data_IF_959415159629
#
_entry.id   IF_959415159629
#
_cell.length_a   1.000
_cell.length_b   1.000
_cell.length_c   1.000
_cell.angle_alpha   90.00
_cell.angle_beta   90.00
_cell.angle_gamma   90.00
#
_symmetry.space_group_name_H-M   'P 1'
#
loop_
_entity.id
_entity.type
_entity.pdbx_description
1 polymer ?
#
# COMPACT_ATOMS: atom_id res chain seq x y z
N UNK A 1 -27.65 -19.04 -28.23
CA UNK A 1 -27.11 -18.04 -28.79
C UNK A 1 -26.05 -17.36 -28.78
N UNK A 2 -24.45 -17.81 -29.38
CA UNK A 2 -23.71 -17.61 -28.35
C UNK A 2 -23.06 -16.05 -28.31
N UNK A 3 -22.38 -15.68 -27.48
CA UNK A 3 -21.74 -14.34 -26.82
C UNK A 3 -20.96 -13.91 -28.62
N UNK A 4 -21.56 -12.75 -29.24
CA UNK A 4 -21.00 -12.10 -30.14
C UNK A 4 -20.47 -10.54 -29.40
N UNK A 5 -19.38 -10.48 -30.05
CA UNK A 5 -18.72 -9.14 -29.74
C UNK A 5 -18.05 -8.37 -30.98
N UNK A 6 -18.10 -6.97 -30.77
CA UNK A 6 -17.17 -6.27 -32.00
C UNK A 6 -15.95 -6.38 -31.33
N UNK A 7 -14.98 -7.21 -31.99
CA UNK A 7 -13.66 -7.47 -31.74
C UNK A 7 -12.42 -6.67 -33.07
N UNK A 8 -11.56 -6.59 -32.61
CA UNK A 8 -9.90 -6.94 -32.98
C UNK A 8 -9.16 -7.58 -33.23
N UNK A 9 -9.33 -8.25 -34.13
CA UNK A 9 -7.92 -9.55 -34.02
C UNK A 9 -6.78 -8.98 -34.30
N UNK A 10 -5.68 -9.23 -33.52
CA UNK A 10 -4.33 -8.79 -33.15
C UNK A 10 -3.55 -9.81 -32.91
N UNK A 11 -2.23 -9.62 -33.18
CA UNK A 11 -1.03 -10.43 -33.05
C UNK A 11 0.00 -9.79 -32.11
N UNK A 12 0.68 -10.63 -31.03
CA UNK A 12 1.70 -10.51 -30.38
C UNK A 12 2.66 -11.39 -30.57
N UNK A 13 3.53 -11.42 -30.80
CA UNK A 13 4.78 -12.71 -31.32
C UNK A 13 4.08 -14.03 -32.27
N UNK A 14 3.83 -14.60 -31.74
CA UNK A 14 3.61 -15.91 -31.80
C UNK A 14 1.70 -16.03 -31.49
N UNK A 15 1.20 -15.24 -30.59
CA UNK A 15 0.05 -14.96 -29.65
C UNK A 15 -1.19 -14.29 -30.83
N UNK A 16 -2.14 -14.90 -31.66
CA UNK A 16 -3.04 -14.56 -31.85
C UNK A 16 -3.71 -14.19 -30.35
N UNK A 17 -4.62 -12.83 -30.36
CA UNK A 17 -5.64 -12.32 -29.63
C UNK A 17 -6.78 -11.53 -30.28
N UNK A 18 -7.50 -11.33 -29.43
CA UNK A 18 -8.96 -10.81 -29.44
C UNK A 18 -9.26 -9.39 -29.08
N UNK A 19 -9.25 -8.20 -28.95
CA UNK A 19 -9.46 -7.19 -28.47
C UNK A 19 -10.70 -6.69 -28.49
N UNK A 20 -11.47 -6.74 -27.29
CA UNK A 20 -13.11 -6.49 -27.37
C UNK A 20 -13.52 -5.65 -26.02
N UNK A 21 -14.67 -4.94 -26.43
CA UNK A 21 -15.18 -4.31 -25.16
C UNK A 21 -16.46 -5.18 -24.62
N UNK A 22 -16.73 -5.66 -23.18
CA UNK A 22 -18.24 -6.17 -22.72
C UNK A 22 -18.75 -5.82 -21.50
N UNK A 23 -20.14 -5.69 -21.57
CA UNK A 23 -20.69 -4.85 -20.86
C UNK A 23 -20.23 -5.81 -18.91
N UNK A 24 -19.94 -4.94 -17.90
CA UNK A 24 -19.72 -5.85 -16.95
C UNK A 24 -20.66 -6.66 -16.23
N UNK A 25 -21.48 -6.79 -16.49
CA UNK A 25 -23.19 -7.68 -16.07
C UNK A 25 -22.56 -9.15 -16.82
N UNK A 26 -22.17 -8.67 -18.13
CA UNK A 26 -22.07 -9.82 -19.24
C UNK A 26 -21.08 -11.05 -18.64
N UNK A 27 -19.71 -9.74 -18.19
CA UNK A 27 -18.49 -10.28 -17.47
C UNK A 27 -18.33 -10.76 -16.32
N UNK A 28 -19.14 -10.79 -15.64
CA UNK A 28 -19.05 -11.56 -14.74
C UNK A 28 -20.25 -12.61 -14.40
N UNK A 29 -20.71 -12.76 -15.44
CA UNK A 29 -21.44 -13.93 -16.06
C UNK A 29 -21.20 -14.73 -16.71
N UNK A 30 -20.04 -15.08 -17.28
CA UNK A 30 -19.27 -15.56 -18.24
C UNK A 30 -18.51 -16.28 -18.26
N UNK A 31 -17.63 -15.23 -17.61
CA UNK A 31 -15.94 -15.66 -17.05
C UNK A 31 -15.86 -16.06 -15.61
N UNK A 32 -15.01 -17.20 -15.46
CA UNK A 32 -15.06 -17.99 -14.17
C UNK A 32 -13.38 -17.75 -13.59
N UNK A 33 -13.27 -17.62 -12.25
CA UNK A 33 -11.55 -17.51 -12.03
C UNK A 33 -10.86 -18.75 -11.97
N UNK A 34 -9.70 -18.82 -12.19
CA UNK A 34 -8.43 -19.61 -12.60
C UNK A 34 -8.32 -21.13 -11.20
N UNK A 35 -8.81 -20.12 -9.75
CA UNK A 35 -8.99 -21.21 -9.02
C UNK A 35 -10.63 -22.23 -9.02
N UNK A 36 -11.18 -22.25 -10.08
CA UNK A 36 -12.41 -23.03 -10.55
C UNK A 36 -11.85 -24.05 -11.81
N UNK A 37 -10.69 -24.14 -12.71
CA UNK A 37 -9.94 -24.54 -13.44
C UNK A 37 -9.87 -26.14 -12.65
N UNK A 38 -10.24 -27.14 -13.78
CA UNK A 38 -10.30 -28.67 -12.67
C UNK A 38 -8.56 -29.07 -12.44
N UNK A 39 -7.57 -28.27 -13.11
CA UNK A 39 -6.36 -28.62 -13.51
C UNK A 39 -5.66 -27.30 -11.84
N UNK A 40 -6.08 -26.68 -11.39
CA UNK A 40 -6.25 -25.93 -10.11
C UNK A 40 -4.93 -27.00 -9.29
N UNK A 41 -5.45 -27.82 -9.15
CA UNK A 41 -4.63 -28.98 -7.87
C UNK A 41 -3.24 -29.20 -8.65
N UNK A 42 -3.12 -29.25 -9.67
CA UNK A 42 -1.74 -29.77 -10.07
C UNK A 42 -0.83 -28.62 -10.42
N UNK A 43 -1.06 -27.29 -9.87
CA UNK A 43 -0.34 -26.15 -10.06
C UNK A 43 0.71 -25.99 -9.01
N UNK A 44 2.00 -25.80 -9.47
CA UNK A 44 3.01 -24.98 -8.58
C UNK A 44 2.22 -24.42 -7.42
N UNK A 45 2.72 -24.18 -5.75
CA UNK A 45 2.53 -23.36 -5.08
C UNK A 45 2.54 -21.70 -5.52
N UNK A 46 3.72 -21.69 -6.28
CA UNK A 46 4.03 -20.22 -6.44
C UNK A 46 2.93 -20.18 -7.56
N UNK A 47 2.60 -20.63 -8.39
CA UNK A 47 1.43 -20.35 -9.49
C UNK A 47 -0.03 -20.43 -8.68
N UNK A 48 -0.50 -20.83 -7.51
CA UNK A 48 -1.97 -20.86 -6.80
C UNK A 48 -1.36 -19.62 -6.53
N UNK A 49 -0.80 -19.44 -5.66
CA UNK A 49 -0.80 -18.36 -4.64
C UNK A 49 -0.36 -16.72 -5.53
N UNK A 50 -0.12 -16.80 -7.08
CA UNK A 50 0.02 -15.72 -7.71
C UNK A 50 -1.87 -15.61 -8.01
N UNK A 51 -2.79 -16.62 -8.23
CA UNK A 51 -3.74 -16.72 -9.01
C UNK A 51 -4.43 -16.74 -7.63
N UNK A 52 -4.28 -16.88 -6.47
CA UNK A 52 -5.41 -16.72 -5.15
C UNK A 52 -6.00 -15.11 -5.57
N UNK A 53 -7.30 -15.39 -5.33
CA UNK A 53 -7.84 -14.02 -5.05
C UNK A 53 -7.97 -13.66 -3.48
N UNK A 54 -6.94 -12.39 -3.33
CA UNK A 54 -7.06 -11.81 -1.90
C UNK A 54 -8.08 -10.81 -1.82
N UNK A 55 -9.24 -12.14 -0.82
CA UNK A 55 -10.33 -11.52 -1.10
C UNK A 55 -10.73 -10.13 0.07
N UNK A 56 -10.38 -10.08 0.60
CA UNK A 56 -9.97 -8.83 2.06
C UNK A 56 -9.93 -7.55 1.35
N UNK A 57 -8.32 -7.67 0.63
CA UNK A 57 -8.06 -6.40 -0.24
C UNK A 57 -8.87 -6.00 -1.34
N UNK A 58 -9.76 -6.96 -1.89
CA UNK A 58 -10.52 -6.36 -2.75
C UNK A 58 -11.27 -6.06 -2.77
N UNK A 59 -12.33 -6.52 -1.42
CA UNK A 59 -13.39 -5.67 -1.12
C UNK A 59 -13.07 -4.62 0.05
N UNK A 60 -11.67 -4.27 0.24
CA UNK A 60 -11.29 -3.25 1.29
C UNK A 60 -10.72 -1.97 0.59
N UNK A 61 -10.57 -2.69 -0.76
CA UNK A 61 -10.12 -1.15 -1.30
C UNK A 61 -10.49 -1.07 -2.74
N UNK A 62 -10.20 -2.44 -3.79
CA UNK A 62 -10.97 -2.32 -5.07
C UNK A 62 -12.58 -1.87 -4.95
N UNK A 63 -13.11 -2.42 -4.33
CA UNK A 63 -14.59 -2.28 -4.26
C UNK A 63 -14.58 -0.86 -4.31
N UNK A 64 -14.41 -0.11 -3.05
CA UNK A 64 -14.57 1.41 -2.62
C UNK A 64 -14.03 2.12 -3.91
N UNK A 65 -13.12 1.69 -4.28
CA UNK A 65 -12.31 2.44 -5.15
C UNK A 65 -13.43 2.81 -6.73
N UNK A 66 -14.01 1.24 -7.31
CA UNK A 66 -15.25 2.00 -7.97
C UNK A 66 -16.26 2.25 -8.01
N UNK A 67 -16.84 2.19 -6.31
CA UNK A 67 -18.25 2.73 -6.21
C UNK A 67 -18.06 4.02 -5.94
N UNK A 68 -16.61 4.77 -4.99
CA UNK A 68 -16.69 6.10 -4.53
C UNK A 68 -15.70 6.96 -5.47
N UNK A 69 -14.99 6.51 -6.44
CA UNK A 69 -14.25 7.45 -7.63
C UNK A 69 -14.72 7.53 -8.62
N UNK A 70 -15.31 8.37 -9.13
CA UNK A 70 -16.05 8.98 -10.51
C UNK A 70 -15.01 8.02 -11.80
N UNK A 71 -13.34 8.83 -11.51
CA UNK A 71 -12.31 8.71 -12.39
C UNK A 71 -12.08 6.66 -11.99
N UNK A 72 -12.79 5.92 -11.69
CA UNK A 72 -12.19 4.35 -11.88
C UNK A 72 -12.15 3.61 -13.20
N UNK A 73 -11.23 3.57 -13.26
CA UNK A 73 -10.49 3.12 -14.03
C UNK A 73 -9.65 1.39 -14.38
N UNK A 74 -10.03 0.36 -15.22
CA UNK A 74 -8.90 -0.66 -15.48
C UNK A 74 -8.49 -0.59 -16.93
N UNK A 75 -7.52 -1.22 -16.75
CA UNK A 75 -6.89 -1.92 -17.79
C UNK A 75 -7.11 -3.25 -18.25
N UNK A 76 -7.49 -3.86 -19.50
CA UNK A 76 -8.06 -4.77 -19.98
C UNK A 76 -7.86 -6.01 -18.72
N UNK A 77 -8.98 -6.94 -19.08
CA UNK A 77 -8.88 -8.65 -18.46
C UNK A 77 -7.94 -8.97 -19.92
N UNK A 78 -7.24 -10.45 -18.85
CA UNK A 78 -6.90 -11.16 -20.04
C UNK A 78 -7.42 -12.46 -19.63
N UNK A 79 -8.42 -13.06 -21.01
CA UNK A 79 -9.08 -14.12 -20.35
C UNK A 79 -8.74 -15.23 -21.24
N UNK A 80 -8.72 -16.22 -20.96
CA UNK A 80 -8.30 -17.56 -21.74
C UNK A 80 -9.60 -18.20 -21.71
N UNK A 81 -9.86 -18.65 -23.48
CA UNK A 81 -10.90 -19.42 -24.09
C UNK A 81 -10.19 -21.23 -23.80
N UNK A 82 -10.52 -21.41 -22.35
CA UNK A 82 -10.25 -22.59 -22.34
C UNK A 82 -10.73 -23.59 -22.36
N UNK A 83 -11.76 -24.02 -23.21
CA UNK A 83 -12.43 -24.72 -24.07
C UNK A 83 -13.84 -24.02 -24.59
N UNK A 84 -14.03 -24.74 -26.03
CA UNK A 84 -15.09 -24.39 -27.15
C UNK A 84 -14.21 -23.52 -28.08
N UNK A 85 -13.07 -23.21 -28.17
CA UNK A 85 -12.32 -21.98 -29.37
C UNK A 85 -12.35 -22.89 -30.36
N UNK A 86 -12.26 -24.26 -30.30
CA UNK A 86 -12.82 -24.71 -32.34
C UNK A 86 -14.19 -24.66 -32.63
N UNK A 87 -14.98 -24.06 -31.39
CA UNK A 87 -16.31 -23.52 -32.05
C UNK A 87 -16.20 -21.94 -32.94
N UNK A 88 -15.00 -21.11 -31.53
CA UNK A 88 -14.69 -19.86 -31.93
C UNK A 88 -14.91 -19.12 -33.53
N UNK A 89 -15.98 -18.40 -33.91
CA UNK A 89 -15.80 -17.77 -35.42
C UNK A 89 -15.46 -16.41 -35.23
N UNK A 90 -14.51 -15.71 -35.78
CA UNK A 90 -14.39 -14.34 -36.62
C UNK A 90 -14.86 -13.98 -37.87
N UNK A 91 -15.32 -12.72 -37.93
CA UNK A 91 -16.29 -12.56 -39.18
C UNK A 91 -15.56 -11.22 -39.36
N UNK A 92 -14.25 -10.93 -40.07
CA UNK A 92 -14.30 -9.46 -40.97
C UNK A 92 -15.19 -8.63 -41.09
N UNK A 93 -15.28 -7.13 -40.78
CA UNK A 93 -16.11 -6.46 -41.25
C UNK A 93 -16.36 -6.25 -42.52
N UNK A 94 -14.99 -6.61 -43.51
CA UNK A 94 -14.76 -6.31 -45.12
C UNK A 94 -15.72 -7.69 -45.33
N UNK A 95 -16.33 -8.48 -45.02
CA UNK A 95 -17.06 -9.43 -45.49
C UNK A 95 -18.48 -8.99 -45.78
N UNK A 96 -19.19 -8.16 -45.22
CA UNK A 96 -19.98 -7.92 -45.01
C UNK A 96 -20.17 -6.71 -45.43
N UNK A 97 -19.36 -5.38 -46.19
CA UNK A 97 -19.50 -4.19 -46.72
C UNK A 97 -18.16 -4.45 -47.66
N UNK A 98 -18.95 -3.17 -48.59
CA UNK A 98 -17.72 -3.10 -49.78
C UNK A 98 -17.04 -1.53 -49.02
N UNK A 99 -15.62 -1.72 -49.15
CA UNK A 99 -14.25 -1.22 -49.24
C UNK A 99 -14.35 -0.36 -50.07
N UNK A 100 -14.66 1.02 -50.35
CA UNK A 100 -14.12 1.82 -51.51
C UNK A 100 -12.76 2.32 -51.33
N UNK A 101 -11.91 2.10 -50.40
CA UNK A 101 -11.32 2.96 -49.84
C UNK A 101 -9.75 2.39 -49.26
N UNK A 102 -8.88 2.01 -50.12
CA UNK A 102 -7.11 0.92 -49.72
C UNK A 102 -7.12 1.44 -48.10
N UNK A 103 -7.22 2.17 -47.82
CA UNK A 103 -6.44 2.71 -46.29
C UNK A 103 -7.28 2.38 -45.29
N UNK A 104 -8.71 1.67 -45.33
CA UNK A 104 -9.56 1.02 -44.55
C UNK A 104 -9.53 -0.81 -44.86
N UNK A 105 -8.88 -1.28 -46.08
CA UNK A 105 -8.94 -2.24 -46.25
C UNK A 105 -8.30 -3.67 -45.15
N UNK A 106 -7.03 -2.96 -44.77
CA UNK A 106 -6.20 -3.83 -43.52
C UNK A 106 -7.01 -4.03 -42.46
N UNK A 107 -7.61 -2.52 -41.63
CA UNK A 107 -7.97 -2.53 -40.46
C UNK A 107 -9.59 -2.95 -41.03
N UNK A 108 -10.08 -3.51 -41.64
CA UNK A 108 -11.51 -3.56 -41.73
C UNK A 108 -11.29 -5.25 -42.03
N UNK A 109 -10.50 -5.88 -42.52
CA UNK A 109 -9.83 -7.18 -42.10
C UNK A 109 -9.92 -7.59 -40.66
N UNK A 110 -9.29 -6.54 -39.94
CA UNK A 110 -8.85 -6.97 -38.43
C UNK A 110 -9.86 -6.37 -37.47
N UNK A 111 -11.01 -5.66 -37.84
CA UNK A 111 -11.99 -5.64 -37.29
C UNK A 111 -13.27 -6.42 -37.66
N UNK A 112 -13.73 -6.70 -36.48
CA UNK A 112 -14.70 -8.06 -36.74
C UNK A 112 -15.91 -8.10 -35.99
N UNK A 113 -16.28 -9.48 -35.74
CA UNK A 113 -17.15 -9.94 -34.92
C UNK A 113 -16.80 -11.52 -34.70
N UNK A 114 -16.71 -11.53 -33.36
CA UNK A 114 -15.96 -12.34 -32.51
C UNK A 114 -17.32 -13.18 -31.52
N UNK A 115 -17.59 -14.10 -32.32
CA UNK A 115 -18.46 -15.16 -32.02
C UNK A 115 -18.12 -16.17 -30.94
N UNK A 116 -18.40 -16.45 -29.66
CA UNK A 116 -18.22 -17.03 -28.91
C UNK A 116 -19.44 -18.24 -28.57
N UNK A 117 -18.65 -19.74 -28.63
CA UNK A 117 -20.19 -20.61 -28.93
C UNK A 117 -20.47 -20.50 -27.10
N UNK A 118 -22.05 -21.49 -27.34
CA UNK A 118 -22.50 -21.37 -25.52
C UNK A 118 -21.83 -22.46 -24.38
N UNK A 119 -21.37 -23.27 -25.18
CA UNK A 119 -20.43 -24.26 -24.39
C UNK A 119 -19.27 -24.02 -23.87
N UNK A 120 -18.96 -22.89 -24.56
CA UNK A 120 -17.36 -22.26 -23.83
C UNK A 120 -16.76 -21.97 -22.37
N UNK A 121 -16.02 -22.25 -21.91
CA UNK A 121 -15.34 -21.96 -20.64
C UNK A 121 -14.41 -20.71 -20.94
N UNK A 122 -14.65 -19.47 -20.41
CA UNK A 122 -13.92 -18.40 -19.79
C UNK A 122 -12.97 -18.80 -18.91
N UNK A 123 -12.26 -17.93 -18.60
CA UNK A 123 -11.65 -18.24 -17.24
C UNK A 123 -10.18 -16.86 -17.07
N UNK A 124 -10.58 -15.41 -16.67
CA UNK A 124 -9.36 -14.25 -16.60
C UNK A 124 -8.39 -15.67 -15.52
N UNK A 125 -7.17 -14.73 -16.70
CA UNK A 125 -5.89 -15.11 -16.80
C UNK A 125 -5.01 -14.31 -16.01
N UNK A 126 -5.44 -12.86 -16.34
CA UNK A 126 -5.40 -11.59 -15.53
C UNK A 126 -6.40 -10.90 -15.50
N UNK A 127 -6.33 -10.08 -14.43
CA UNK A 127 -7.74 -9.37 -13.51
C UNK A 127 -8.41 -10.04 -12.90
N UNK A 128 -7.77 -11.43 -11.94
CA UNK A 128 -9.20 -11.97 -11.13
C UNK A 128 -9.48 -11.02 -10.04
N UNK A 129 -8.54 -10.37 -9.48
CA UNK A 129 -8.98 -9.42 -8.56
C UNK A 129 -10.38 -8.07 -8.80
N UNK A 130 -9.50 -8.11 -10.39
CA UNK A 130 -10.92 -6.70 -10.93
C UNK A 130 -12.07 -7.29 -11.32
N UNK A 131 -11.85 -8.47 -12.10
CA UNK A 131 -13.54 -9.49 -12.23
C UNK A 131 -14.28 -9.78 -10.64
N UNK A 132 -13.67 -9.91 -9.55
CA UNK A 132 -13.74 -10.12 -8.53
C UNK A 132 -14.63 -8.77 -8.15
N UNK A 133 -13.80 -7.87 -7.93
CA UNK A 133 -14.16 -6.36 -7.23
C UNK A 133 -15.89 -5.85 -8.26
N UNK A 134 -15.66 -6.11 -9.46
CA UNK A 134 -17.00 -5.54 -10.27
C UNK A 134 -17.87 -6.73 -9.80
N UNK A 135 -17.92 -8.25 -9.91
CA UNK A 135 -18.68 -9.08 -8.93
C UNK A 135 -19.24 -8.27 -7.61
N UNK A 136 -18.04 -8.43 -6.87
CA UNK A 136 -18.87 -8.00 -5.49
C UNK A 136 -19.48 -6.57 -5.31
N UNK A 137 -18.74 -5.60 -5.93
CA UNK A 137 -19.35 -3.91 -6.61
C UNK A 137 -20.72 -3.68 -6.68
N UNK A 138 -20.76 -5.12 -8.27
CA UNK A 138 -22.35 -5.05 -8.54
C UNK A 138 -23.61 -5.84 -8.11
N UNK A 139 -23.03 -6.98 -7.20
CA UNK A 139 -24.19 -8.08 -6.52
C UNK A 139 -24.19 -8.25 -4.77
N UNK A 140 -23.22 -7.13 -4.58
CA UNK A 140 -22.83 -6.50 -2.99
C UNK A 140 -22.16 -8.05 -2.47
N UNK A 141 -22.78 -8.30 -1.27
CA UNK A 141 -22.43 -10.02 -0.80
C UNK A 141 -22.50 -10.93 -2.03
N UNK A 142 -23.52 -11.39 -2.49
CA UNK A 142 -23.76 -12.08 -3.67
C UNK A 142 -22.69 -12.49 -4.47
N UNK A 143 -21.77 -11.52 -4.57
CA UNK A 143 -20.73 -11.43 -5.56
C UNK A 143 -19.67 -12.25 -5.37
N UNK A 144 -19.54 -12.65 -4.43
CA UNK A 144 -18.31 -13.19 -3.25
C UNK A 144 -17.91 -14.15 -3.95
N UNK A 145 -16.90 -14.31 -4.55
CA UNK A 145 -16.50 -15.94 -5.43
C UNK A 145 -16.56 -16.98 -4.23
N UNK A 146 -16.95 -18.01 -4.63
CA UNK A 146 -16.92 -18.88 -4.01
C UNK A 146 -15.65 -19.61 -2.96
N UNK A 147 -14.30 -19.45 -3.83
CA UNK A 147 -12.88 -19.68 -3.58
C UNK A 147 -12.18 -18.56 -2.18
N UNK A 148 -13.34 -17.11 -2.39
CA UNK A 148 -13.33 -16.19 -1.30
C UNK A 148 -13.61 -16.40 0.04
N UNK A 149 -13.03 -16.36 0.86
CA UNK A 149 -13.19 -16.34 2.39
C UNK A 149 -13.33 -14.72 3.09
N UNK A 150 -14.75 -13.77 3.61
CA UNK A 150 -14.34 -12.50 4.32
C UNK A 150 -14.69 -13.38 5.57
N UNK A 151 -14.02 -11.84 6.05
CA UNK A 151 -14.58 -11.82 7.81
C UNK A 151 -16.73 -11.34 7.50
N UNK A 152 -17.18 -11.75 8.54
CA UNK A 152 -18.95 -11.28 8.59
C UNK A 152 -18.96 -9.53 8.49
N UNK A 153 -18.03 -9.00 8.96
CA UNK A 153 -17.49 -7.18 9.32
C UNK A 153 -17.91 -6.67 7.53
N UNK A 154 -16.66 -7.99 6.91
CA UNK A 154 -17.02 -7.09 6.03
C UNK A 154 -17.86 -7.47 4.72
N UNK A 155 -18.41 -8.38 4.70
CA UNK A 155 -19.41 -8.98 4.53
C UNK A 155 -20.97 -8.04 4.60
N UNK A 156 -21.23 -7.43 5.80
CA UNK A 156 -22.17 -6.78 6.10
C UNK A 156 -21.82 -5.08 5.24
N UNK A 157 -20.91 -4.63 5.14
CA UNK A 157 -20.23 -3.61 4.31
C UNK A 157 -20.68 -3.89 2.94
N UNK A 158 -20.73 -4.82 2.30
CA UNK A 158 -20.59 -4.78 0.80
C UNK A 158 -22.10 -5.10 0.19
N UNK A 159 -22.75 -3.42 -0.13
CA UNK A 159 -23.74 -3.67 -0.77
C UNK A 159 -23.84 -3.23 -2.32
N UNK A 160 -24.84 -4.03 -2.69
CA UNK A 160 -24.77 -4.22 -4.00
C UNK A 160 -25.13 -2.63 -5.02
N UNK A 161 -24.23 -2.48 -6.05
CA UNK A 161 -24.41 -1.47 -6.78
C UNK A 161 -24.71 -1.84 -8.19
N UNK A 162 -25.90 -1.90 -8.67
CA UNK A 162 -25.76 -2.45 -10.08
C UNK A 162 -25.70 -1.31 -11.06
N UNK A 163 -26.17 -0.38 -11.07
CA UNK A 163 -25.42 0.61 -11.83
C UNK A 163 -24.30 0.74 -12.76
N UNK A 164 -23.28 -0.10 -11.96
CA UNK A 164 -21.72 -0.35 -12.56
C UNK A 164 -22.07 -1.57 -13.79
N UNK A 165 -23.06 -2.20 -13.48
CA UNK A 165 -23.52 -3.39 -14.69
C UNK A 165 -23.28 -2.93 -16.21
N UNK A 166 -23.32 -1.56 -16.46
CA UNK A 166 -23.39 -1.14 -17.59
C UNK A 166 -21.98 -0.90 -18.37
N UNK A 167 -21.07 -1.09 -17.34
CA UNK A 167 -19.71 -0.22 -17.59
C UNK A 167 -19.02 -1.02 -18.99
N UNK A 168 -18.50 -0.10 -19.78
CA UNK A 168 -18.02 -1.24 -20.91
C UNK A 168 -16.14 -1.68 -20.38
N UNK A 169 -16.08 -3.11 -19.95
CA UNK A 169 -15.06 -3.22 -19.66
C UNK A 169 -14.02 -3.80 -20.95
N UNK A 170 -12.67 -3.83 -21.53
CA UNK A 170 -11.97 -3.86 -22.14
C UNK A 170 -11.41 -5.64 -21.89
N UNK A 171 -11.48 -6.27 -23.15
CA UNK A 171 -10.95 -7.55 -22.36
C UNK A 171 -10.30 -8.33 -23.32
N UNK A 172 -9.38 -8.89 -23.55
CA UNK A 172 -8.34 -9.70 -24.66
C UNK A 172 -8.85 -10.75 -24.06
N UNK A 173 -8.98 -11.64 -25.41
CA UNK A 173 -9.34 -13.04 -25.42
C UNK A 173 -8.40 -13.86 -25.69
N UNK A 174 -7.72 -14.81 -25.18
CA UNK A 174 -6.76 -15.59 -25.98
C UNK A 174 -6.85 -17.18 -26.10
N UNK A 175 -6.99 -17.49 -26.84
CA UNK A 175 -6.86 -19.15 -27.21
C UNK A 175 -5.67 -20.25 -26.18
N UNK A 176 -6.85 -21.02 -25.64
CA UNK A 176 -5.99 -22.07 -24.89
C UNK A 176 -5.78 -22.82 -26.13
N UNK A 177 -4.59 -22.84 -26.75
CA UNK A 177 -3.68 -23.92 -27.00
C UNK A 177 -3.72 -25.06 -26.36
N UNK A 178 -3.64 -26.14 -26.50
CA UNK A 178 -3.31 -27.70 -25.64
C UNK A 178 -1.95 -27.10 -24.83
N UNK A 179 -0.97 -26.30 -24.87
CA UNK A 179 0.08 -25.98 -24.34
C UNK A 179 -0.32 -24.73 -23.38
N UNK A 180 -0.61 -25.84 -22.32
CA UNK A 180 -0.47 -25.40 -21.09
C UNK A 180 0.67 -24.02 -21.02
N UNK A 181 2.01 -24.82 -21.16
CA UNK A 181 2.78 -23.60 -21.28
C UNK A 181 3.42 -22.50 -21.80
N UNK A 182 2.38 -22.31 -22.88
CA UNK A 182 2.43 -20.93 -23.42
C UNK A 182 1.73 -20.19 -22.57
N UNK A 183 0.20 -20.61 -22.08
CA UNK A 183 -0.55 -19.67 -21.17
C UNK A 183 0.09 -19.38 -20.26
N UNK A 184 0.70 -20.15 -19.11
CA UNK A 184 1.32 -20.25 -18.11
C UNK A 184 2.44 -19.17 -18.49
N UNK A 185 3.39 -19.09 -19.60
CA UNK A 185 4.41 -18.05 -19.39
C UNK A 185 3.38 -16.58 -19.86
N UNK A 186 2.53 -16.45 -20.89
CA UNK A 186 2.00 -15.18 -20.73
C UNK A 186 1.38 -14.73 -19.23
N UNK A 187 0.63 -15.83 -18.54
CA UNK A 187 0.70 -15.46 -17.23
C UNK A 187 1.69 -14.81 -16.49
N UNK A 188 2.64 -15.62 -16.21
CA UNK A 188 3.97 -15.54 -15.40
C UNK A 188 4.64 -14.44 -15.48
N UNK A 189 4.52 -13.98 -17.43
CA UNK A 189 5.24 -12.68 -17.54
C UNK A 189 4.52 -11.43 -17.25
N UNK A 190 3.30 -11.54 -17.73
CA UNK A 190 1.94 -10.56 -17.24
C UNK A 190 2.77 -9.89 -15.71
N UNK A 191 2.33 -11.05 -14.93
CA UNK A 191 2.11 -10.86 -13.46
C UNK A 191 3.48 -10.56 -12.59
N UNK A 192 5.33 -11.84 -13.28
CA UNK A 192 6.58 -10.95 -12.81
C UNK A 192 6.91 -10.23 -13.23
N UNK A 193 6.68 -9.09 -13.94
CA UNK A 193 7.27 -8.20 -14.64
C UNK A 193 6.60 -6.89 -14.23
N UNK A 194 5.32 -7.24 -13.36
CA UNK A 194 4.47 -5.94 -12.43
C UNK A 194 5.08 -6.65 -11.15
N UNK A 195 6.32 -5.60 -10.90
CA UNK A 195 6.70 -6.11 -9.54
C UNK A 195 6.45 -5.07 -8.69
N UNK A 196 6.03 -5.41 -7.92
CA UNK A 196 5.39 -4.73 -6.83
C UNK A 196 5.73 -3.49 -6.35
N UNK A 197 5.30 -2.27 -5.99
CA UNK A 197 5.85 -0.89 -6.31
C UNK A 197 6.06 -0.97 -4.75
N UNK A 198 7.28 -0.38 -4.19
CA UNK A 198 7.58 -0.08 -3.15
C UNK A 198 6.96 0.45 -2.11
N UNK A 199 7.17 0.42 -0.26
CA UNK A 199 5.93 1.35 -0.05
C UNK A 199 6.18 2.65 -0.16
N UNK A 200 7.50 3.17 -0.85
CA UNK A 200 7.72 4.71 -1.27
C UNK A 200 7.47 4.77 -2.28
N UNK A 201 7.27 4.07 -2.92
CA UNK A 201 6.75 4.46 -4.43
C UNK A 201 4.96 4.49 -4.31
N UNK A 202 4.40 3.80 -3.67
CA UNK A 202 2.82 3.66 -3.18
C UNK A 202 2.76 5.13 -2.27
N UNK A 203 3.53 5.54 -1.47
CA UNK A 203 3.60 6.85 -0.72
C UNK A 203 3.85 8.24 -1.92
N UNK A 204 4.78 7.74 -3.15
CA UNK A 204 5.38 9.47 -3.94
C UNK A 204 3.63 9.07 -4.73
N UNK A 205 3.10 8.09 -5.34
CA UNK A 205 2.23 8.20 -5.92
C UNK A 205 0.32 8.44 -6.01
N UNK A 206 0.46 7.96 -4.72
CA UNK A 206 -1.06 8.20 -3.89
C UNK A 206 -1.62 9.68 -3.72
N UNK A 207 -2.20 9.80 -4.47
CA UNK A 207 -3.40 11.52 -4.42
C UNK A 207 -4.23 10.91 -3.86
N UNK A 208 -5.14 9.90 -2.99
CA UNK A 208 -6.21 9.39 -2.65
C UNK A 208 -5.99 9.37 -0.79
N UNK A 209 -4.45 8.79 -0.97
CA UNK A 209 -4.20 8.79 0.73
C UNK A 209 -3.90 10.04 1.48
N UNK A 210 -4.60 10.75 2.43
CA UNK A 210 -4.30 11.66 2.50
C UNK A 210 -2.83 11.81 3.68
N UNK A 211 -2.46 10.83 4.32
CA UNK A 211 -1.27 10.70 4.99
C UNK A 211 -0.27 10.78 4.03
N UNK A 212 -0.58 10.04 2.99
CA UNK A 212 0.44 10.10 1.87
C UNK A 212 0.68 11.24 1.62
N UNK A 213 0.20 12.10 0.90
CA UNK A 213 -0.01 13.31 0.68
C UNK A 213 0.78 14.27 1.49
N UNK A 214 0.35 14.12 2.88
CA UNK A 214 0.88 15.37 3.84
C UNK A 214 2.10 14.84 3.92
N UNK A 215 2.55 13.62 4.25
CA UNK A 215 3.85 13.08 4.16
C UNK A 215 4.70 13.61 2.84
N UNK A 216 4.70 13.58 2.06
CA UNK A 216 5.11 14.21 1.07
C UNK A 216 5.18 15.80 1.10
N UNK A 217 4.07 16.59 1.66
CA UNK A 217 3.68 18.11 1.58
C UNK A 217 5.14 18.35 2.61
N UNK A 218 5.78 17.48 3.83
CA UNK A 218 6.64 17.67 5.06
C UNK A 218 8.10 17.86 4.45
N UNK A 219 8.25 17.75 3.19
CA UNK A 219 9.74 18.14 2.66
C UNK A 219 9.57 18.60 1.03
N UNK A 220 8.74 18.31 0.58
CA UNK A 220 8.46 18.78 -1.17
C UNK A 220 7.19 19.81 -0.95
N UNK A 221 6.53 20.23 -0.15
CA UNK A 221 5.98 21.78 0.22
C UNK A 221 5.60 22.98 0.51
N UNK A 222 5.23 23.82 0.00
CA UNK A 222 5.56 25.05 0.47
C UNK A 222 5.86 25.44 2.03
N UNK A 223 7.07 25.69 2.51
CA UNK A 223 7.57 25.85 4.03
C UNK A 223 7.67 24.87 4.83
N UNK A 224 7.83 23.45 3.84
CA UNK A 224 7.95 22.48 4.36
C UNK A 224 9.52 22.28 5.29
N UNK A 225 9.10 21.41 6.67
CA UNK A 225 9.87 21.95 7.91
C UNK A 225 10.76 20.76 7.66
N UNK A 226 10.89 19.91 6.64
CA UNK A 226 11.80 18.82 6.37
C UNK A 226 12.31 19.09 4.86
N UNK A 227 12.89 20.63 4.64
CA UNK A 227 13.06 20.84 3.19
C UNK A 227 14.30 20.85 3.23
N UNK A 228 15.30 20.52 1.76
CA UNK A 228 16.50 20.52 1.70
C UNK A 228 17.32 21.78 2.34
N UNK A 229 18.48 20.95 2.96
CA UNK A 229 19.20 22.23 3.38
C UNK A 229 20.63 22.62 2.32
N UNK A 230 20.78 23.40 1.80
CA UNK A 230 21.94 23.30 1.67
C UNK A 230 22.26 22.80 -0.11
N UNK A 231 20.96 22.34 -0.67
CA UNK A 231 20.90 21.54 -1.57
C UNK A 231 20.82 20.07 -1.15
N UNK A 232 21.02 19.77 -0.37
CA UNK A 232 21.24 18.42 0.30
C UNK A 232 19.82 18.01 0.82
N UNK A 233 19.25 16.59 0.38
CA UNK A 233 17.84 16.24 0.48
C UNK A 233 18.49 15.22 2.17
N UNK A 234 17.06 15.83 2.90
CA UNK A 234 17.11 15.39 4.52
C UNK A 234 16.49 13.83 4.79
N UNK A 235 15.29 14.15 3.25
CA UNK A 235 14.71 12.45 3.24
C UNK A 235 14.63 11.65 2.11
N UNK A 236 15.07 10.85 2.61
CA UNK A 236 15.57 10.19 1.69
C UNK A 236 14.14 8.86 1.15
N UNK A 237 13.70 9.36 -0.25
CA UNK A 237 11.83 8.87 -0.63
C UNK A 237 12.54 7.40 -1.53
N UNK A 238 13.90 7.52 -2.01
CA UNK A 238 14.24 6.06 -2.89
C UNK A 238 14.11 4.76 -2.13
N UNK A 239 14.75 4.93 -0.97
CA UNK A 239 14.73 3.32 -0.22
C UNK A 239 14.46 3.86 1.04
N UNK A 240 14.18 2.51 2.01
CA UNK A 240 13.46 2.45 3.28
C UNK A 240 14.96 3.02 4.29
N UNK A 241 16.01 2.61 4.39
CA UNK A 241 17.96 2.80 4.92
C UNK A 241 18.18 3.76 4.64
N UNK A 242 18.94 4.17 5.53
CA UNK A 242 19.63 5.34 5.63
C UNK A 242 21.33 5.23 6.32
N UNK A 243 22.40 5.22 5.25
CA UNK A 243 23.30 4.60 5.51
C UNK A 243 24.49 5.43 6.37
N UNK A 244 25.24 4.60 7.10
CA UNK A 244 25.26 5.72 8.56
C UNK A 244 26.41 7.07 8.14
N UNK A 245 26.87 7.26 6.54
CA UNK A 245 27.25 8.16 6.19
C UNK A 245 26.56 9.50 5.80
N UNK A 246 25.43 9.07 5.72
CA UNK A 246 24.30 9.63 4.56
C UNK A 246 23.77 10.88 5.48
N UNK A 247 23.80 12.03 4.60
CA UNK A 247 22.88 13.86 5.31
C UNK A 247 21.65 13.24 5.29
N UNK A 248 20.77 12.19 4.94
CA UNK A 248 19.53 12.17 5.02
C UNK A 248 18.77 12.07 6.14
N UNK A 249 18.38 12.87 7.03
CA UNK A 249 17.76 12.41 8.55
C UNK A 249 16.84 11.35 8.70
N UNK A 250 15.39 11.20 7.83
CA UNK A 250 14.70 10.51 7.68
C UNK A 250 14.15 9.71 6.27
N UNK A 251 13.36 9.17 6.35
CA UNK A 251 12.72 8.41 4.98
C UNK A 251 11.36 8.27 5.10
N UNK A 252 10.84 8.64 3.86
CA UNK A 252 9.26 8.77 3.32
C UNK A 252 8.63 7.48 4.06
N UNK A 253 8.91 6.74 3.73
CA UNK A 253 8.46 5.61 5.09
C UNK A 253 7.86 5.76 6.18
N UNK A 254 9.04 6.29 6.96
CA UNK A 254 9.13 6.77 8.42
C UNK A 254 8.16 7.95 8.67
N UNK A 255 8.70 8.56 7.45
CA UNK A 255 7.61 9.84 7.49
C UNK A 255 6.19 9.74 7.82
N UNK A 256 5.87 8.78 6.43
CA UNK A 256 4.47 8.18 6.52
C UNK A 256 3.85 7.70 8.03
N UNK A 257 4.63 6.65 8.36
CA UNK A 257 4.35 6.12 10.01
C UNK A 257 4.56 7.46 11.06
N UNK A 258 4.90 8.06 10.64
CA UNK A 258 4.98 9.18 11.97
C UNK A 258 3.84 10.12 11.76
N UNK A 259 3.56 10.68 10.44
CA UNK A 259 2.59 10.94 9.86
C UNK A 259 1.17 10.80 10.55
N UNK A 260 0.74 9.31 10.15
CA UNK A 260 -0.11 8.59 10.31
C UNK A 260 -0.36 8.23 11.61
N UNK A 261 0.53 8.44 13.05
CA UNK A 261 0.53 8.37 14.30
C UNK A 261 0.16 9.65 15.06
N UNK A 262 0.57 10.40 14.50
CA UNK A 262 0.01 11.98 14.68
C UNK A 262 -1.29 12.24 14.37
N UNK A 263 -1.73 12.09 13.32
CA UNK A 263 -3.30 12.42 12.99
C UNK A 263 -3.72 11.73 13.61
N UNK A 264 -3.97 10.01 13.55
CA UNK A 264 -4.59 9.47 14.28
C UNK A 264 -5.52 10.53 15.43
N UNK A 265 -4.31 10.92 16.62
CA UNK A 265 -5.34 11.85 17.22
C UNK A 265 -6.22 12.38 16.94
N UNK A 266 -6.17 12.92 15.92
CA UNK A 266 -7.30 14.28 15.06
C UNK A 266 -7.94 13.60 14.49
N UNK A 267 -8.76 12.08 14.56
CA UNK A 267 -9.24 11.32 13.62
C UNK A 267 -9.07 11.54 12.02
N UNK A 268 -7.93 11.42 11.84
CA UNK A 268 -7.60 12.00 10.42
C UNK A 268 -6.43 10.86 9.89
N UNK A 269 -7.26 9.61 9.21
CA UNK A 269 -6.43 8.62 8.71
C UNK A 269 -6.43 8.47 7.54
N UNK A 270 -5.69 6.95 6.80
CA UNK A 270 -5.36 6.84 5.69
C UNK A 270 -7.18 6.60 4.56
N UNK A 271 -7.75 6.54 5.26
CA UNK A 271 -9.11 6.34 4.69
C UNK A 271 -10.52 7.23 4.96
N UNK A 272 -9.61 8.67 5.24
CA UNK A 272 -10.07 10.42 5.53
C UNK A 272 -10.28 10.41 3.81
N UNK A 273 -11.35 11.21 3.92
CA UNK A 273 -11.43 12.07 2.39
C UNK A 273 -10.16 12.93 2.12
N UNK A 274 -10.32 13.01 1.09
CA UNK A 274 -8.82 13.40 0.21
C UNK A 274 -9.58 14.89 -0.38
N UNK A 275 -10.10 15.60 0.69
CA UNK A 275 -10.25 17.22 0.74
C UNK A 275 -9.32 17.88 0.56
N UNK A 276 -9.56 18.99 -0.04
CA UNK A 276 -8.59 19.90 -0.14
C UNK A 276 -8.36 20.76 1.47
N UNK A 277 -9.81 20.35 2.20
CA UNK A 277 -9.88 20.95 3.83
C UNK A 277 -9.19 20.04 4.57
N UNK A 278 -9.36 19.03 4.85
CA UNK A 278 -8.73 17.90 5.00
C UNK A 278 -7.09 17.94 5.34
N UNK A 279 -6.48 18.02 3.88
CA UNK A 279 -5.57 18.04 3.66
C UNK A 279 -5.17 18.97 4.13
N UNK A 280 -5.46 20.73 4.07
CA UNK A 280 -4.69 21.47 4.95
C UNK A 280 -4.58 21.85 5.97
N UNK A 281 -6.12 21.01 6.79
CA UNK A 281 -5.98 20.65 8.35
C UNK A 281 -4.86 19.93 8.46
N UNK A 282 -4.25 18.73 8.17
CA UNK A 282 -3.73 17.57 8.24
C UNK A 282 -2.20 18.14 7.83
N UNK A 283 -1.99 19.11 6.98
CA UNK A 283 -0.72 20.04 6.90
C UNK A 283 -0.19 20.85 7.87
N UNK A 284 -1.10 21.42 8.23
CA UNK A 284 -0.76 22.44 9.22
C UNK A 284 -0.54 21.70 10.90
N UNK A 285 -1.47 20.66 11.47
CA UNK A 285 -0.50 20.27 12.08
C UNK A 285 0.72 19.19 12.24
N UNK A 286 0.77 18.28 10.98
CA UNK A 286 2.03 18.15 10.70
C UNK A 286 3.19 19.12 11.06
N UNK A 287 2.68 20.26 9.94
CA UNK A 287 4.22 21.30 9.78
C UNK A 287 4.52 21.71 11.53
N UNK A 288 3.21 21.62 12.32
CA UNK A 288 3.65 22.51 13.65
C UNK A 288 4.48 21.47 14.50
N UNK A 289 4.20 20.15 14.51
CA UNK A 289 4.43 19.20 15.14
C UNK A 289 5.98 18.97 14.66
N UNK A 290 6.22 18.46 13.56
CA UNK A 290 8.29 18.98 12.67
C UNK A 290 8.56 20.03 13.32
N UNK A 291 8.20 21.62 13.42
CA UNK A 291 8.89 22.85 13.37
C UNK A 291 9.12 22.29 14.69
N UNK A 292 8.70 22.32 15.51
CA UNK A 292 8.40 22.09 16.96
C UNK A 292 9.84 20.87 17.37
N UNK A 293 9.57 20.10 16.85
CA UNK A 293 10.39 19.11 16.51
C UNK A 293 12.11 19.88 16.59
N UNK A 294 12.24 20.27 15.34
CA UNK A 294 13.10 20.70 15.02
C UNK A 294 13.85 21.66 15.81
N UNK A 295 13.31 22.87 16.17
CA UNK A 295 13.95 24.10 17.16
C UNK A 295 13.51 23.82 18.49
N UNK A 296 13.00 22.52 19.12
CA UNK A 296 13.00 22.28 20.57
C UNK A 296 14.10 20.96 20.84
N UNK A 297 14.22 19.94 20.20
CA UNK A 297 15.11 18.69 19.93
C UNK A 297 16.63 19.17 19.72
N UNK A 298 17.11 19.06 20.90
CA UNK A 298 19.06 19.53 20.79
C UNK A 298 19.47 19.30 19.64
N UNK A 299 19.54 17.34 19.53
CA UNK A 299 20.02 16.52 18.69
C UNK A 299 19.56 16.77 17.11
N UNK A 300 18.75 17.50 17.36
CA UNK A 300 18.25 17.72 15.39
C UNK A 300 18.75 19.26 15.31
N UNK A 301 18.73 20.28 16.35
CA UNK A 301 19.32 21.32 15.55
C UNK A 301 21.09 21.01 15.76
N UNK A 302 21.65 20.25 16.39
CA UNK A 302 23.00 19.83 15.88
C UNK A 302 22.85 19.36 14.70
N UNK A 303 21.95 17.72 14.15
CA UNK A 303 22.44 17.80 12.60
C UNK A 303 22.07 18.97 11.44
N UNK A 304 20.83 19.59 12.24
CA UNK A 304 21.04 20.99 10.73
C UNK A 304 22.35 21.29 11.03
N UNK A 305 22.86 21.78 11.93
CA UNK A 305 24.02 22.81 12.18
C UNK A 305 25.39 21.84 10.63
N UNK A 306 25.33 20.43 11.18
CA UNK A 306 26.50 19.26 10.46
C UNK A 306 25.97 19.73 8.98
N UNK A 307 24.84 19.41 8.71
CA UNK A 307 24.61 19.69 7.26
C UNK A 307 25.33 20.51 6.55
N UNK A 308 24.50 22.25 7.46
CA UNK A 308 24.71 23.10 6.98
C UNK A 308 26.15 23.41 6.68
N UNK A 309 26.99 22.83 7.49
CA UNK A 309 28.53 23.18 7.68
C UNK A 309 29.21 22.06 7.19
N UNK A 310 28.48 21.22 6.42
CA UNK A 310 29.07 19.82 5.51
C UNK A 310 29.81 18.99 6.75
N UNK A 311 29.90 18.95 7.66
CA UNK A 311 30.40 17.98 8.51
C UNK A 311 29.52 16.69 8.55
N UNK A 312 30.60 15.82 9.05
CA UNK A 312 30.61 14.37 8.86
C UNK A 312 29.92 14.02 10.03
N UNK A 313 28.32 13.33 9.80
CA UNK A 313 27.43 13.11 10.93
C UNK A 313 27.81 11.50 11.53
N UNK A 314 28.68 10.62 10.89
CA UNK A 314 28.78 9.38 11.33
C UNK A 314 29.27 9.11 12.82
N UNK A 315 29.73 10.09 13.60
CA UNK A 315 29.56 10.10 15.43
C UNK A 315 28.51 10.54 15.72
N UNK A 316 28.46 11.36 15.07
CA UNK A 316 26.47 11.75 15.83
C UNK A 316 25.69 10.77 16.02
N UNK A 317 25.25 9.75 14.60
CA UNK A 317 24.56 8.66 14.97
C UNK A 317 24.81 7.88 15.25
N UNK A 318 26.24 7.72 15.78
CA UNK A 318 26.46 6.90 16.56
C UNK A 318 25.94 6.79 17.86
N UNK A 319 26.29 8.43 18.25
CA UNK A 319 25.99 9.17 19.73
C UNK A 319 24.61 9.18 20.19
N UNK A 320 23.77 8.82 19.19
CA UNK A 320 22.65 9.15 19.45
C UNK A 320 21.17 8.09 18.91
N UNK A 321 20.51 7.20 19.32
CA UNK A 321 19.38 6.81 18.73
C UNK A 321 18.63 7.83 18.37
N UNK A 322 18.14 9.12 18.41
CA UNK A 322 17.14 9.78 18.04
C UNK A 322 17.42 10.07 16.85
N UNK A 323 18.57 10.10 16.17
CA UNK A 323 18.76 10.42 14.73
C UNK A 323 18.33 9.33 13.61
N UNK A 324 17.53 7.93 14.24
CA UNK A 324 17.15 6.72 13.81
C UNK A 324 15.59 6.92 13.15
N UNK A 325 15.82 6.59 11.69
CA UNK A 325 14.11 6.73 11.09
C UNK A 325 12.93 6.07 12.32
N UNK A 326 13.51 4.72 13.14
CA UNK A 326 12.79 4.01 13.77
C UNK A 326 12.77 4.80 14.84
N UNK A 327 13.60 5.34 15.40
CA UNK A 327 13.10 5.87 16.72
C UNK A 327 12.82 7.18 16.83
N UNK A 328 12.54 8.14 15.54
CA UNK A 328 11.34 9.03 14.67
C UNK A 328 9.97 8.48 14.99
N UNK A 329 9.65 7.56 14.66
CA UNK A 329 8.72 6.63 14.60
C UNK A 329 7.92 6.31 16.11
N UNK A 330 9.04 6.00 16.80
CA UNK A 330 9.03 5.32 18.68
C UNK A 330 8.47 6.99 19.53
N UNK A 331 9.04 8.04 18.82
CA UNK A 331 9.16 9.47 19.29
C UNK A 331 7.49 9.50 19.03
N UNK A 332 6.78 9.72 17.94
CA UNK A 332 5.90 10.19 17.33
C UNK A 332 4.95 9.39 18.21
N UNK A 333 5.17 8.28 18.22
CA UNK A 333 3.83 7.48 19.27
C UNK A 333 3.82 7.66 20.74
N UNK A 334 5.18 8.25 20.89
CA UNK A 334 5.52 8.93 22.25
C UNK A 334 4.53 10.28 22.38
N UNK A 335 4.26 11.20 21.66
CA UNK A 335 3.49 12.42 21.23
C UNK A 335 2.32 11.74 20.96
N UNK A 336 2.00 11.10 20.16
CA UNK A 336 0.38 10.83 20.19
C UNK A 336 0.04 10.43 21.27
N UNK A 337 0.53 9.63 22.27
CA UNK A 337 0.46 8.67 24.19
C UNK A 337 0.36 10.19 24.49
N UNK A 338 1.09 11.22 24.66
CA UNK A 338 1.00 12.43 25.59
C UNK A 338 -0.48 13.24 25.23
N UNK A 339 -0.79 13.44 23.81
CA UNK A 339 -1.57 14.21 23.14
C UNK A 339 -3.07 13.36 23.78
N UNK A 340 -2.69 12.26 23.94
CA UNK A 340 -4.12 11.26 24.47
C UNK A 340 -4.21 11.04 25.90
N UNK A 341 -3.53 11.45 26.35
CA UNK A 341 -3.38 11.83 27.98
C UNK A 341 -3.84 13.21 28.07
N UNK A 342 -4.01 14.02 27.20
CA UNK A 342 -4.75 15.50 27.54
C UNK A 342 -3.33 16.69 27.79
N UNK A 343 -2.28 15.65 27.22
CA UNK A 343 -0.70 16.91 27.60
C UNK A 343 -0.59 17.69 26.04
N UNK A 344 -0.01 18.73 25.85
CA UNK A 344 0.00 19.27 24.50
C UNK A 344 1.82 18.94 24.83
N UNK A 345 1.92 18.68 23.05
CA UNK A 345 3.27 18.58 22.87
C UNK A 345 4.27 19.67 22.84
N UNK A 346 3.75 20.99 22.98
CA UNK A 346 4.95 22.00 22.92
C UNK A 346 5.32 21.98 24.59
N UNK A 347 4.75 21.82 25.76
CA UNK A 347 4.82 21.56 27.02
C UNK A 347 5.94 20.63 27.40
N UNK A 348 6.22 19.93 26.57
CA UNK A 348 7.17 18.37 27.30
C UNK A 348 8.17 17.87 26.19
N UNK A 349 8.31 18.88 25.38
CA UNK A 349 9.23 18.47 23.84
C UNK A 349 10.97 18.79 24.72
N UNK A 350 10.94 19.56 26.07
CA UNK A 350 12.13 19.80 26.79
C UNK A 350 12.51 18.64 27.06
N UNK A 351 11.60 17.95 27.87
CA UNK A 351 11.81 16.66 28.61
C UNK A 351 12.37 15.51 27.61
N UNK A 352 12.35 15.92 26.40
CA UNK A 352 12.53 14.61 25.72
C UNK A 352 14.44 14.90 25.11
N UNK A 353 14.66 16.33 25.76
CA UNK A 353 16.45 16.35 25.77
C UNK A 353 17.07 15.78 26.74
N UNK A 354 16.71 15.27 28.33
CA UNK A 354 17.33 14.64 29.17
C UNK A 354 16.66 13.12 29.03
N UNK A 355 15.95 12.87 28.30
CA UNK A 355 16.27 11.07 27.54
C UNK A 355 17.62 10.95 27.01
N UNK A 356 18.68 9.94 27.91
CA UNK A 356 19.48 9.51 27.19
C UNK A 356 19.41 8.31 26.30
N UNK A 357 19.43 8.75 24.82
CA UNK A 357 19.36 8.46 23.52
C UNK A 357 20.84 7.26 23.22
N UNK A 358 21.98 7.26 24.23
CA UNK A 358 22.58 6.47 24.22
C UNK A 358 22.36 4.96 23.45
N UNK A 359 23.80 4.26 23.00
CA UNK A 359 23.10 3.33 22.35
C UNK A 359 23.59 2.59 23.65
N UNK A 360 24.13 2.69 25.11
CA UNK A 360 24.51 2.37 25.78
C UNK A 360 23.44 2.08 27.21
N UNK A 361 22.26 2.61 26.95
CA UNK A 361 21.32 2.95 27.91
C UNK A 361 20.39 1.74 27.48
N UNK A 362 20.80 0.88 28.83
CA UNK A 362 20.21 -0.42 28.62
C UNK A 362 18.26 -0.59 28.58
N UNK A 363 17.41 0.18 29.05
CA UNK A 363 16.46 0.74 28.42
C UNK A 363 15.81 0.40 26.81
N UNK A 364 16.97 0.76 25.83
CA UNK A 364 16.43 0.49 24.53
C UNK A 364 17.05 -0.93 24.06
N UNK A 365 17.33 -1.92 24.87
CA UNK A 365 18.14 -3.18 24.86
C UNK A 365 17.12 -3.85 24.10
N UNK A 366 16.77 -4.28 23.39
CA UNK A 366 15.28 -5.23 22.96
C UNK A 366 14.00 -4.71 22.83
N UNK A 367 14.44 -2.90 23.03
CA UNK A 367 12.95 -2.10 22.35
C UNK A 367 13.28 -1.38 21.64
N UNK A 368 14.33 -0.84 21.31
CA UNK A 368 14.28 -0.01 20.50
C UNK A 368 15.59 -0.86 19.03
N UNK A 369 16.42 -1.24 19.67
CA UNK A 369 17.90 -2.15 19.34
C UNK A 369 17.79 -3.64 20.07
N UNK A 370 18.55 -4.41 18.80
CA UNK A 370 18.63 -5.83 19.58
C UNK A 370 20.02 -6.10 20.12
N UNK A 371 19.60 -7.12 21.35
CA UNK A 371 21.05 -7.53 21.85
C UNK A 371 21.73 -8.41 21.34
N UNK A 372 22.38 -7.54 20.75
CA UNK A 372 23.29 -8.41 19.69
C UNK A 372 24.31 -7.07 19.31
N UNK A 373 25.89 -8.01 19.16
CA UNK A 373 26.57 -7.52 18.84
C UNK A 373 26.86 -6.07 17.65
N UNK A 374 26.04 -6.13 16.78
CA UNK A 374 25.85 -5.09 15.82
C UNK A 374 24.67 -4.26 16.42
N UNK A 375 23.97 -4.56 17.22
CA UNK A 375 22.51 -3.56 17.79
C UNK A 375 21.85 -2.95 17.23
N UNK A 376 21.70 -3.75 16.09
CA UNK A 376 20.61 -3.66 15.13
C UNK A 376 19.10 -2.75 15.36
N UNK A 377 18.56 -1.94 14.79
CA UNK A 377 17.39 -1.48 15.19
C UNK A 377 16.21 -2.52 14.77
N UNK A 378 15.06 -2.43 15.55
CA UNK A 378 14.01 -3.44 15.69
C UNK A 378 12.93 -2.28 15.01
N UNK A 379 12.51 -2.71 13.81
CA UNK A 379 11.35 -2.25 12.78
C UNK A 379 10.10 -2.69 13.77
N UNK A 380 9.61 -3.96 13.65
CA UNK A 380 8.56 -4.08 14.30
C UNK A 380 7.01 -3.13 14.92
N UNK A 381 6.64 -3.05 13.90
CA UNK A 381 5.18 -1.65 14.57
C UNK A 381 4.61 -2.58 15.82
N UNK A 382 4.90 -3.28 16.46
CA UNK A 382 4.15 -3.59 18.18
C UNK A 382 5.56 -2.96 18.91
N UNK A 383 7.16 -3.15 18.29
CA UNK A 383 7.82 -2.85 19.07
C UNK A 383 8.36 -1.46 18.93
N UNK A 384 7.63 -0.73 17.88
CA UNK A 384 7.93 0.78 17.82
C UNK A 384 6.57 1.51 18.74
N UNK A 385 5.57 0.89 19.09
CA UNK A 385 4.60 1.27 19.72
C UNK A 385 4.65 1.12 21.60
N UNK A 386 5.57 0.02 21.77
CA UNK A 386 5.67 -0.20 22.68
C UNK A 386 6.94 0.94 23.36
N UNK A 387 8.07 1.15 22.52
CA UNK A 387 9.26 2.05 22.98
C UNK A 387 7.96 3.49 22.64
N UNK A 388 7.17 3.38 21.78
CA UNK A 388 6.86 4.96 22.37
C UNK A 388 5.83 5.02 23.82
N UNK A 389 5.46 3.77 24.11
CA UNK A 389 4.70 4.20 25.66
C UNK A 389 5.89 4.28 26.65
N UNK A 390 7.23 3.60 26.28
CA UNK A 390 8.04 3.77 27.43
C UNK A 390 8.73 5.07 27.05
N UNK A 391 8.75 5.42 26.51
CA UNK A 391 9.17 7.14 26.24
C UNK A 391 7.69 8.17 26.60
N UNK A 392 6.84 7.75 26.45
CA UNK A 392 5.89 8.70 26.96
C UNK A 392 5.69 8.54 28.36
N UNK A 393 6.42 7.32 29.24
CA UNK A 393 6.09 7.30 30.50
C UNK A 393 7.37 7.98 31.22
N UNK A 394 8.17 8.28 30.35
CA UNK A 394 9.80 8.95 31.01
C UNK A 394 9.47 10.46 30.96
N UNK A 395 8.16 10.87 30.09
CA UNK A 395 8.21 12.13 30.45
C UNK A 395 7.05 12.32 31.08
N UNK A 396 5.92 11.85 31.07
CA UNK A 396 4.17 12.32 31.64
C UNK A 396 4.23 11.26 33.15
N UNK A 397 4.89 10.21 33.04
CA UNK A 397 4.76 8.85 34.18
C UNK A 397 3.82 9.19 35.23
N UNK A 398 3.95 10.49 35.99
CA UNK A 398 3.37 10.83 37.26
C UNK A 398 1.87 10.37 36.69
N UNK A 399 1.34 10.59 35.53
CA UNK A 399 -0.39 10.65 35.02
C UNK A 399 -0.50 9.31 34.91
N UNK A 400 0.11 8.02 34.84
CA UNK A 400 -0.07 6.92 34.53
C UNK A 400 -0.53 5.99 36.13
N UNK A 401 -1.39 5.27 35.68
CA UNK A 401 -2.29 4.52 36.53
C UNK A 401 -1.65 3.10 37.34
N UNK A 402 -1.88 2.64 37.96
CA UNK A 402 -1.09 1.34 38.78
C UNK A 402 -0.81 0.21 37.59
N UNK A 403 -2.15 0.20 37.32
CA UNK A 403 -2.36 -0.83 35.99
C UNK A 403 -1.55 -0.58 34.48
N UNK A 404 -1.27 1.08 34.14
CA UNK A 404 -0.78 1.29 32.79
C UNK A 404 0.77 1.14 33.38
N UNK A 405 1.62 1.23 34.20
CA UNK A 405 2.35 0.70 34.99
C UNK A 405 2.79 -0.18 35.24
N UNK A 406 2.16 -1.73 35.86
CA UNK A 406 2.16 -2.60 36.06
C UNK A 406 2.42 -3.53 33.86
N UNK A 407 1.32 -3.03 33.02
CA UNK A 407 1.52 -2.78 31.40
C UNK A 407 2.85 -2.92 31.08
N UNK A 408 3.61 -1.95 31.76
CA UNK A 408 4.88 -1.40 31.07
C UNK A 408 5.90 -2.05 31.82
N UNK A 409 5.82 -2.23 32.80
CA UNK A 409 7.10 -2.99 33.33
C UNK A 409 7.16 -4.78 32.60
N UNK A 410 5.91 -5.04 32.27
CA UNK A 410 5.78 -6.07 31.69
C UNK A 410 6.57 -6.34 30.75
N UNK A 411 6.13 -5.00 29.40
CA UNK A 411 6.94 -5.22 28.28
C UNK A 411 8.51 -4.87 28.63
N UNK A 412 8.56 -4.44 29.34
CA UNK A 412 10.09 -4.15 29.81
C UNK A 412 10.77 -5.58 30.19
N UNK A 413 10.29 -6.25 31.17
CA UNK A 413 10.62 -7.25 31.71
C UNK A 413 10.90 -8.61 30.45
N UNK A 414 9.85 -8.42 29.66
CA UNK A 414 9.52 -9.35 28.43
C UNK A 414 10.94 -8.98 27.99
N UNK A 415 11.15 -7.64 27.56
CA UNK A 415 12.36 -7.68 26.37
C UNK A 415 13.70 -7.82 27.05
N UNK A 416 13.78 -8.05 28.51
CA UNK A 416 14.98 -8.00 29.02
C UNK A 416 15.04 -9.37 29.37
N UNK A 417 14.27 -10.39 29.42
CA UNK A 417 14.30 -12.13 29.80
C UNK A 417 14.74 -11.75 31.53
N UNK A 418 14.29 -10.48 32.35
CA UNK A 418 14.76 -10.31 33.85
C UNK A 418 13.80 -9.41 34.19
N UNK A 419 13.00 -10.45 35.27
CA UNK A 419 11.92 -9.98 36.13
C UNK A 419 12.34 -9.12 37.36
N UNK A 420 13.43 -8.32 37.43
CA UNK A 420 14.34 -7.57 38.25
C UNK A 420 14.02 -5.93 37.82
N UNK A 421 13.93 -5.80 36.21
CA UNK A 421 13.94 -4.40 35.91
C UNK A 421 12.49 -3.81 36.28
N UNK A 422 13.01 -2.49 36.33
CA UNK A 422 12.47 -1.75 36.72
C UNK A 422 11.84 -0.74 35.92
N UNK A 423 10.55 0.04 36.42
CA UNK A 423 10.25 1.31 35.42
C UNK A 423 11.35 2.34 35.40
N UNK A 424 11.70 3.06 34.27
CA UNK A 424 13.20 3.91 33.95
C UNK A 424 12.42 5.39 34.80
N UNK A 425 13.57 6.08 34.99
CA UNK A 425 13.40 7.37 35.92
C UNK A 425 12.51 7.75 35.22
N UNK A 426 11.14 8.87 35.57
CA UNK A 426 10.66 9.91 35.04
C UNK A 426 11.61 11.09 35.13
N UNK A 427 11.47 12.11 34.05
CA UNK A 427 12.33 13.02 33.53
C UNK A 427 11.30 14.30 34.36
N UNK A 428 11.85 14.65 35.55
CA UNK A 428 11.40 15.66 35.54
C UNK A 428 11.68 17.67 35.20
#
# INVERSE_FOLDING_TARGET
MGLTLLAQKCKMGNTEYYLTKIKASTLIQNVGYASEMPNWPDMSIDERMQREIKGERVASDIVPYIINDPNWFFGALIVDIYSGWENVKYQPIKEVVDVKLAAYDDTLNEAGFLTLPDNKVLIALDGQHRLASLNMAIRGRNGVPGSVKLSETILNELEAHPEFADADISVIFVEHKNDNNKIRKIFNKVNRYAKQTSKSDNIITSEDDVIAVVSRKMFNGENAPLKKINNVEIVNWTSNTIPLRSKQLTTLSALYTITEAILSHYDITAKSASSDENISEAEGIMKNFWNLSMEGITVFKDYISYVKNGKPLENLRKADLLLKPVTHMAYAQAVYTILEMGFEYEDVIEKFNRIDWSYDNPVWINVLITNSASRNMITGGQAIRNAGKIIAYMIIGESYSKKEKEELLNILRDAADDNTVELPQIIK
#
